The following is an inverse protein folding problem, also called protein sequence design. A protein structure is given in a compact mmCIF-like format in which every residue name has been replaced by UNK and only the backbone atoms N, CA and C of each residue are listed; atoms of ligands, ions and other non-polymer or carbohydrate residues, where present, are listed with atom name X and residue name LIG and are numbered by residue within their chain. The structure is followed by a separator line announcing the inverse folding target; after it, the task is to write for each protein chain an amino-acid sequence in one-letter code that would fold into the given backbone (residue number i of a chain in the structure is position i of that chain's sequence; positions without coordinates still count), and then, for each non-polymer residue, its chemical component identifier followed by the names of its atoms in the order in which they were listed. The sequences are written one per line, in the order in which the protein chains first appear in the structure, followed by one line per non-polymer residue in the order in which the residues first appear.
data_IF_844137813595
#
_entry.id   IF_844137813595
#
_cell.length_a   1.000
_cell.length_b   1.000
_cell.length_c   1.000
_cell.angle_alpha   90.00
_cell.angle_beta   90.00
_cell.angle_gamma   90.00
#
_symmetry.space_group_name_H-M   'P 1'
#
loop_
_entity.id
_entity.type
_entity.pdbx_description
1 polymer ?
#
# COMPACT_ATOMS: atom_id res chain seq x y z
N UNK A 1 -11.83 52.74 10.68
CA UNK A 1 -11.67 52.37 9.27
C UNK A 1 -12.01 51.12 8.36
N UNK A 2 -13.06 50.42 8.62
CA UNK A 2 -13.88 48.92 7.90
C UNK A 2 -13.41 48.89 6.64
N UNK A 3 -13.61 50.00 5.63
CA UNK A 3 -13.28 50.31 4.47
C UNK A 3 -11.28 49.65 3.91
N UNK A 4 -10.35 50.39 4.87
CA UNK A 4 -9.37 50.00 5.15
C UNK A 4 -8.51 49.25 5.17
N UNK A 5 -8.87 48.45 6.39
CA UNK A 5 -9.06 46.60 6.75
C UNK A 5 -9.21 45.75 5.90
N UNK A 6 -10.79 46.20 4.92
CA UNK A 6 -11.15 45.26 3.61
C UNK A 6 -9.79 44.99 2.50
N UNK A 7 -9.79 46.27 2.19
CA UNK A 7 -8.48 46.30 1.66
C UNK A 7 -7.41 46.23 1.74
N UNK A 8 -6.79 46.05 2.51
CA UNK A 8 -5.54 45.35 3.11
C UNK A 8 -5.61 44.13 3.46
N UNK A 9 -6.63 43.27 3.97
CA UNK A 9 -6.85 41.90 3.19
C UNK A 9 -6.99 41.30 2.01
N UNK A 10 -7.87 41.98 1.23
CA UNK A 10 -7.94 42.12 -0.44
C UNK A 10 -6.54 41.91 -1.01
N UNK A 11 -5.86 43.00 -0.74
CA UNK A 11 -4.03 42.59 -1.09
C UNK A 11 -3.05 41.62 -0.57
N UNK A 12 -3.97 41.35 0.50
CA UNK A 12 -2.87 39.90 1.92
C UNK A 12 -3.12 39.04 0.95
N UNK A 13 -4.50 38.88 0.17
CA UNK A 13 -4.97 37.55 -0.58
C UNK A 13 -4.00 37.41 -2.15
N UNK A 14 -4.11 38.86 -2.65
CA UNK A 14 -3.63 38.74 -3.80
C UNK A 14 -2.41 38.62 -3.57
N UNK A 15 -1.42 39.01 -2.98
CA UNK A 15 -0.05 38.80 -3.10
C UNK A 15 0.22 36.68 -2.45
N UNK A 16 -0.72 36.60 -1.17
CA UNK A 16 -1.07 34.81 -1.11
C UNK A 16 -0.88 33.97 -2.69
N UNK A 17 -2.30 34.82 -3.02
CA UNK A 17 -2.55 33.63 -4.30
C UNK A 17 -1.60 34.31 -5.86
N UNK A 18 -0.48 35.57 -5.71
CA UNK A 18 0.27 35.49 -6.67
C UNK A 18 1.76 34.65 -6.27
N UNK A 19 1.64 34.68 -5.18
CA UNK A 19 2.92 33.47 -4.27
C UNK A 19 2.82 32.30 -4.66
N UNK A 20 1.42 31.98 -4.49
CA UNK A 20 1.23 30.71 -4.95
C UNK A 20 1.27 29.94 -6.33
N UNK A 21 0.80 31.12 -7.82
CA UNK A 21 0.85 31.31 -8.92
C UNK A 21 2.19 30.89 -9.37
N UNK A 22 3.61 31.80 -8.28
CA UNK A 22 4.88 31.87 -9.16
C UNK A 22 5.25 30.52 -8.68
N UNK A 23 4.85 29.73 -7.74
CA UNK A 23 5.12 28.53 -7.77
C UNK A 23 4.66 27.06 -8.31
N UNK A 24 3.20 27.49 -8.58
CA UNK A 24 2.80 26.09 -9.25
C UNK A 24 2.50 26.67 -10.73
N UNK A 25 2.58 27.70 -11.33
CA UNK A 25 2.54 27.67 -12.84
C UNK A 25 3.78 27.62 -13.50
N UNK A 26 5.03 27.88 -13.30
CA UNK A 26 6.14 27.02 -13.92
C UNK A 26 5.93 25.48 -14.15
N UNK A 27 5.47 24.95 -13.15
CA UNK A 27 5.34 23.42 -13.30
C UNK A 27 3.90 23.06 -13.66
N UNK A 28 2.82 23.99 -13.80
CA UNK A 28 1.90 23.42 -14.43
C UNK A 28 1.88 23.87 -16.16
N UNK A 29 2.62 25.18 -16.12
CA UNK A 29 3.31 25.23 -17.92
C UNK A 29 3.84 24.08 -18.43
N UNK A 30 5.52 23.78 -17.77
CA UNK A 30 6.09 22.71 -18.29
C UNK A 30 5.18 21.54 -18.05
N UNK A 31 4.51 20.74 -17.62
CA UNK A 31 3.40 20.22 -17.63
C UNK A 31 2.37 20.08 -18.96
N UNK A 32 1.98 21.37 -18.98
CA UNK A 32 1.32 21.14 -20.70
C UNK A 32 2.75 21.35 -21.83
N UNK A 33 3.91 21.81 -21.87
CA UNK A 33 4.66 21.68 -22.88
C UNK A 33 4.95 20.26 -22.87
N UNK A 34 5.22 19.28 -22.32
CA UNK A 34 6.02 18.23 -22.22
C UNK A 34 4.76 17.19 -22.64
N UNK A 35 3.62 17.21 -21.48
CA UNK A 35 2.63 16.17 -21.68
C UNK A 35 1.42 16.67 -22.58
N UNK A 36 1.32 17.63 -23.18
CA UNK A 36 0.21 18.50 -23.80
C UNK A 36 -1.27 19.09 -23.17
N UNK A 37 -0.81 19.00 -22.03
CA UNK A 37 -2.25 18.61 -20.95
C UNK A 37 -1.89 19.72 -20.07
N UNK A 38 -2.82 20.44 -19.32
CA UNK A 38 -2.38 21.64 -18.27
C UNK A 38 -3.20 20.89 -16.77
N UNK A 39 -2.05 21.08 -15.98
CA UNK A 39 -2.11 20.23 -14.80
C UNK A 39 -1.40 20.61 -13.57
N UNK A 40 -1.81 21.49 -12.73
CA UNK A 40 -1.55 22.41 -11.81
C UNK A 40 -0.27 21.79 -10.63
N UNK A 41 -0.15 20.49 -10.95
CA UNK A 41 0.76 19.79 -10.13
C UNK A 41 1.23 17.96 -10.60
N UNK A 42 -0.39 17.42 -10.96
CA UNK A 42 0.60 16.20 -11.19
C UNK A 42 -1.28 15.85 -11.73
N UNK A 43 -0.91 14.40 -13.00
CA UNK A 43 -2.34 13.84 -13.13
C UNK A 43 -2.45 12.67 -12.23
N UNK A 44 -2.02 12.39 -11.18
CA UNK A 44 -2.15 11.17 -10.16
C UNK A 44 -3.19 11.44 -9.21
N UNK A 45 -3.80 12.49 -9.52
CA UNK A 45 -5.28 13.04 -8.49
C UNK A 45 -5.99 11.57 -8.07
N UNK A 46 -6.14 11.54 -9.41
CA UNK A 46 -7.34 10.30 -9.57
C UNK A 46 -6.78 8.72 -8.67
N UNK A 47 -5.80 7.98 -9.13
CA UNK A 47 -5.43 7.34 -8.69
C UNK A 47 -5.21 7.27 -7.23
N UNK A 48 -4.30 8.19 -6.99
CA UNK A 48 -4.31 8.34 -5.11
C UNK A 48 -5.53 8.31 -4.31
N UNK A 49 -6.66 9.44 -4.99
CA UNK A 49 -8.06 9.46 -4.36
C UNK A 49 -8.75 8.13 -4.37
N UNK A 50 -8.72 7.24 -5.76
CA UNK A 50 -9.28 6.42 -6.03
C UNK A 50 -8.74 4.67 -4.55
N UNK A 51 -6.97 4.92 -4.33
CA UNK A 51 -6.42 4.10 -3.72
C UNK A 51 -7.09 3.56 -2.20
N UNK A 52 -7.39 5.01 -1.68
CA UNK A 52 -7.45 5.29 -0.48
C UNK A 52 -9.40 5.39 -0.61
N UNK A 53 -10.23 5.24 -1.54
CA UNK A 53 -11.55 5.23 -1.58
C UNK A 53 -12.20 4.38 -2.77
N UNK A 54 -11.96 2.85 -2.16
CA UNK A 54 -12.80 1.83 -2.90
C UNK A 54 -13.50 1.02 -1.44
N UNK A 55 -14.05 0.14 -1.94
CA UNK A 55 -15.07 -0.84 -1.35
C UNK A 55 -13.86 -1.86 -0.51
N UNK A 56 -13.15 -2.06 -1.10
CA UNK A 56 -11.65 -2.79 -0.59
C UNK A 56 -10.84 -1.89 0.57
N UNK A 57 -10.78 -1.14 0.28
CA UNK A 57 -9.57 0.20 1.13
C UNK A 57 -9.86 -0.22 2.59
N UNK A 58 -8.81 -0.74 3.25
CA UNK A 58 -8.97 -0.58 4.58
C UNK A 58 -8.03 1.12 4.98
N UNK A 59 -8.00 1.89 4.81
CA UNK A 59 -7.30 3.21 5.03
C UNK A 59 -6.27 3.72 4.76
N UNK A 60 -5.15 2.66 4.54
CA UNK A 60 -3.80 2.15 4.15
C UNK A 60 -3.80 2.36 2.59
N UNK A 61 -2.04 2.72 2.34
CA UNK A 61 -2.16 2.42 0.80
C UNK A 61 -2.59 0.95 1.00
N UNK A 62 -2.87 0.78 -0.70
CA UNK A 62 -3.73 -0.61 -1.41
C UNK A 62 -2.96 -0.89 -2.77
N UNK A 63 -1.80 -1.86 -2.92
CA UNK A 63 -1.67 -1.79 -4.67
C UNK A 63 -3.04 -1.99 -5.49
N UNK A 64 -3.31 -1.48 -6.73
CA UNK A 64 -4.01 -1.97 -7.60
C UNK A 64 -4.36 -3.06 -7.85
N UNK A 65 -2.83 -3.39 -8.26
CA UNK A 65 -2.61 -5.19 -8.16
C UNK A 65 -2.14 -5.78 -7.13
N UNK A 66 -2.39 -6.71 -6.90
CA UNK A 66 -2.56 -7.28 -5.85
C UNK A 66 -0.55 -7.82 -5.77
N UNK A 67 0.19 -7.57 -4.94
CA UNK A 67 2.08 -7.92 -5.10
C UNK A 67 2.96 -6.71 -6.07
N UNK A 68 2.47 -5.84 -6.56
CA UNK A 68 2.85 -4.59 -7.26
C UNK A 68 2.43 -3.44 -6.44
N UNK A 69 3.22 -3.27 -5.37
CA UNK A 69 3.30 -2.66 -4.30
C UNK A 69 4.20 -1.40 -4.38
N UNK A 70 5.03 -1.04 -5.44
CA UNK A 70 5.83 -0.42 -5.86
C UNK A 70 5.97 0.96 -6.37
N UNK A 71 6.29 2.12 -5.66
CA UNK A 71 5.89 3.44 -6.09
C UNK A 71 5.87 3.27 -7.85
N UNK A 72 7.12 2.47 -8.21
CA UNK A 72 7.44 1.98 -10.12
C UNK A 72 6.04 1.72 -11.10
N UNK A 73 5.14 0.94 -10.47
CA UNK A 73 4.02 -0.08 -10.54
C UNK A 73 2.61 1.11 -10.23
N UNK A 74 2.74 1.61 -9.40
CA UNK A 74 0.89 2.41 -9.18
C UNK A 74 1.36 3.20 -10.78
N UNK A 75 1.72 3.91 -11.29
CA UNK A 75 1.37 4.71 -12.03
C UNK A 75 1.33 3.71 -13.23
N UNK A 76 1.52 2.73 -13.69
CA UNK A 76 1.67 1.82 -14.46
C UNK A 76 0.17 1.06 -14.59
N UNK A 77 0.23 0.48 -13.34
CA UNK A 77 -0.86 -0.34 -13.08
C UNK A 77 -2.44 0.65 -12.93
N UNK A 78 -2.42 1.63 -12.91
CA UNK A 78 -3.61 2.37 -12.72
C UNK A 78 -3.70 2.92 -14.37
N UNK A 79 -2.62 3.29 -15.22
CA UNK A 79 -2.85 3.36 -16.64
C UNK A 79 -3.54 2.05 -17.36
N UNK A 80 -2.72 1.22 -17.32
CA UNK A 80 -3.20 -0.15 -17.81
C UNK A 80 -4.57 -0.88 -17.42
N UNK A 81 -5.09 -0.81 -16.04
CA UNK A 81 -6.09 -1.08 -15.66
C UNK A 81 -7.20 -0.28 -16.02
N UNK A 82 -7.04 0.84 -16.56
CA UNK A 82 -7.98 1.99 -17.06
C UNK A 82 -8.36 2.13 -18.10
N UNK A 83 -7.06 1.59 -19.12
CA UNK A 83 -6.82 1.16 -20.48
C UNK A 83 -8.10 -0.18 -21.00
N UNK A 84 -8.01 -1.22 -20.63
CA UNK A 84 -8.34 -2.45 -20.40
C UNK A 84 -10.06 -2.32 -20.31
N UNK A 85 -10.16 -1.56 -18.82
CA UNK A 85 -11.83 -1.68 -18.76
C UNK A 85 -12.18 -0.63 -19.44
N UNK A 86 -11.62 0.42 -20.36
CA UNK A 86 -12.33 1.48 -21.68
C UNK A 86 -12.17 0.89 -22.59
N UNK A 87 -10.83 -0.07 -22.96
CA UNK A 87 -10.68 -0.77 -24.75
C UNK A 87 -10.31 -0.46 -25.16
N UNK A 88 -9.52 1.60 -24.90
CA UNK A 88 -8.41 1.95 -25.72
C UNK A 88 -7.49 2.67 -24.54
N UNK A 89 -6.20 3.01 -25.53
CA UNK A 89 -5.02 4.36 -24.94
C UNK A 89 -6.06 5.23 -24.49
N UNK A 90 -5.40 5.47 -23.64
CA UNK A 90 -5.76 7.14 -22.63
C UNK A 90 -4.95 7.72 -22.07
N UNK A 91 -4.90 9.38 -22.10
CA UNK A 91 -4.43 9.96 -22.27
C UNK A 91 -4.38 9.87 -20.00
N UNK A 92 -3.26 10.56 -19.54
CA UNK A 92 -2.73 10.98 -18.07
C UNK A 92 -3.81 11.58 -17.10
N UNK A 93 -4.56 12.52 -18.05
CA UNK A 93 -5.90 13.20 -17.51
C UNK A 93 -7.26 12.34 -17.66
N UNK A 94 -6.89 11.53 -18.38
CA UNK A 94 -7.84 10.48 -18.50
C UNK A 94 -8.33 9.30 -17.73
N UNK A 95 -7.10 9.09 -17.36
CA UNK A 95 -6.80 8.10 -16.22
C UNK A 95 -7.13 9.04 -14.58
N UNK A 96 -6.71 9.88 -15.10
CA UNK A 96 -7.06 10.29 -13.38
C UNK A 96 -8.97 10.51 -13.11
N UNK A 97 -9.44 10.96 -14.63
CA UNK A 97 -10.77 11.57 -14.51
C UNK A 97 -11.57 9.91 -14.51
N UNK A 98 -10.94 9.24 -14.59
CA UNK A 98 -11.18 7.89 -14.55
C UNK A 98 -11.47 7.03 -13.24
N UNK A 99 -10.44 7.07 -12.94
CA UNK A 99 -9.89 6.65 -11.21
C UNK A 99 -11.08 8.38 -9.92
N UNK A 100 -10.94 8.83 -10.73
CA UNK A 100 -12.06 9.92 -9.71
C UNK A 100 -13.58 10.01 -9.56
N UNK A 101 -13.87 9.16 -11.25
CA UNK A 101 -15.31 8.70 -11.31
C UNK A 101 -15.31 7.74 -10.65
N UNK A 102 -14.28 6.42 -10.26
CA UNK A 102 -14.87 5.02 -9.84
C UNK A 102 -14.64 5.43 -8.29
N UNK A 103 -13.81 6.32 -7.67
CA UNK A 103 -13.68 6.54 -6.08
C UNK A 103 -15.14 7.59 -5.86
N UNK A 104 -15.83 8.30 -6.74
CA UNK A 104 -16.82 9.11 -6.47
C UNK A 104 -18.02 8.18 -6.61
N UNK A 105 -18.31 7.44 -7.57
CA UNK A 105 -19.11 6.22 -7.53
C UNK A 105 -18.93 5.53 -6.25
N UNK A 106 -17.99 5.10 -6.06
CA UNK A 106 -18.23 4.27 -4.21
C UNK A 106 -18.95 5.26 -3.16
N UNK A 107 -18.27 6.37 -3.38
CA UNK A 107 -19.01 7.17 -2.15
C UNK A 107 -20.67 7.42 -2.68
N UNK A 108 -21.22 7.08 -3.72
CA UNK A 108 -22.73 7.19 -3.93
C UNK A 108 -23.02 5.91 -3.97
N UNK A 109 -22.27 4.73 -4.60
CA UNK A 109 -23.20 3.33 -3.89
C UNK A 109 -23.36 3.27 -2.63
N UNK A 110 -22.11 3.32 -1.89
CA UNK A 110 -22.09 2.52 -0.61
C UNK A 110 -21.61 4.29 0.27
N UNK A 111 -22.49 4.78 0.66
CA UNK A 111 -22.14 6.43 1.37
C UNK A 111 -21.62 6.04 2.97
N UNK A 112 -22.16 4.70 3.46
CA UNK A 112 -21.92 4.12 4.74
C UNK A 112 -20.80 3.56 4.86
N UNK A 113 -20.52 3.03 3.95
CA UNK A 113 -18.87 2.12 4.15
C UNK A 113 -17.72 3.24 3.89
N UNK A 114 -17.94 4.40 2.84
CA UNK A 114 -17.33 4.99 2.78
C UNK A 114 -17.16 6.42 3.99
N UNK A 115 -18.10 6.61 5.09
CA UNK A 115 -18.27 7.07 6.39
C UNK A 115 -17.52 6.52 7.30
N UNK A 116 -17.62 5.08 7.05
CA UNK A 116 -16.82 3.84 7.88
C UNK A 116 -14.78 4.08 7.79
N UNK A 117 -14.65 4.39 6.60
CA UNK A 117 -13.77 4.35 6.39
C UNK A 117 -13.16 5.98 6.20
N UNK A 118 -13.53 6.77 6.11
CA UNK A 118 -13.45 8.27 6.57
C UNK A 118 -12.95 8.28 8.30
N UNK A 119 -13.72 7.87 8.79
CA UNK A 119 -13.53 7.38 10.71
C UNK A 119 -12.81 6.44 11.04
N UNK A 120 -12.43 5.68 10.18
CA UNK A 120 -11.11 4.78 10.47
C UNK A 120 -9.75 5.78 10.09
N UNK A 121 -10.07 6.31 8.80
CA UNK A 121 -8.46 7.19 8.12
C UNK A 121 -8.37 7.93 9.69
N UNK A 122 -9.49 8.91 10.04
CA UNK A 122 -9.04 9.67 10.74
C UNK A 122 -8.26 9.24 12.20
N UNK A 123 -8.63 7.83 12.58
CA UNK A 123 -8.11 6.84 13.29
C UNK A 123 -6.50 6.91 13.28
N UNK A 124 -6.63 6.29 11.81
CA UNK A 124 -5.15 5.86 11.75
C UNK A 124 -4.06 7.52 11.21
N UNK A 125 -4.81 7.92 10.88
CA UNK A 125 -4.10 9.89 10.85
C UNK A 125 -3.09 9.95 12.12
N UNK A 126 -4.24 9.77 13.40
CA UNK A 126 -3.53 10.51 14.68
C UNK A 126 -3.19 9.15 15.26
N UNK A 127 -3.14 7.88 15.31
CA UNK A 127 -2.85 6.70 15.65
C UNK A 127 -0.97 7.07 16.05
N UNK A 128 -0.89 6.59 17.27
CA UNK A 128 0.67 6.32 17.91
C UNK A 128 2.05 5.51 17.01
N UNK A 129 1.08 4.50 16.24
CA UNK A 129 1.78 3.54 15.47
C UNK A 129 1.57 4.49 13.78
N UNK A 130 2.89 4.22 13.34
CA UNK A 130 3.53 4.80 11.94
C UNK A 130 3.40 3.86 10.92
N UNK A 131 2.57 4.11 9.85
CA UNK A 131 2.07 3.46 8.78
C UNK A 131 3.04 3.18 7.91
N UNK A 132 3.42 2.36 7.38
CA UNK A 132 4.63 2.05 6.43
C UNK A 132 3.84 2.13 5.31
N UNK A 133 4.97 3.01 4.60
CA UNK A 133 4.70 2.68 2.88
C UNK A 133 6.01 1.87 2.40
N UNK A 134 7.03 2.00 2.92
CA UNK A 134 8.24 1.11 2.08
C UNK A 134 8.58 0.54 3.37
N UNK A 135 9.26 1.36 3.96
CA UNK A 135 10.10 0.55 5.38
C UNK A 135 9.64 1.44 6.43
N UNK A 136 9.72 0.87 7.72
CA UNK A 136 9.23 1.47 8.81
C UNK A 136 10.31 2.06 10.17
N UNK A 137 10.40 2.70 10.83
CA UNK A 137 11.24 3.27 11.06
C UNK A 137 11.19 2.19 12.43
N UNK A 138 10.83 1.32 12.68
CA UNK A 138 11.06 0.55 13.99
C UNK A 138 11.89 -0.35 14.27
N UNK A 139 12.02 -0.97 13.04
CA UNK A 139 13.06 -1.63 12.24
C UNK A 139 14.76 -0.88 12.58
N UNK A 140 14.80 0.09 11.72
CA UNK A 140 15.96 1.00 11.78
C UNK A 140 16.40 1.63 13.71
N UNK A 141 14.96 1.96 14.61
CA UNK A 141 15.57 2.16 15.92
C UNK A 141 15.74 0.24 16.56
N UNK A 142 16.11 -0.42 16.31
CA UNK A 142 16.80 -1.72 17.03
C UNK A 142 18.33 -1.51 16.68
N UNK A 143 18.78 -0.49 15.81
CA UNK A 143 20.03 -0.37 14.96
C UNK A 143 20.32 0.93 15.98
N UNK A 144 19.57 1.21 16.27
CA UNK A 144 19.83 3.03 16.74
C UNK A 144 19.15 3.60 18.08
N UNK A 145 20.65 3.23 19.02
CA UNK A 145 19.47 3.74 20.34
C UNK A 145 18.83 5.07 20.80
N UNK A 146 19.40 5.78 19.79
CA UNK A 146 19.47 7.37 19.84
C UNK A 146 16.96 7.11 19.31
N UNK A 147 17.14 6.54 18.34
CA UNK A 147 16.40 6.20 17.45
C UNK A 147 15.21 5.56 18.11
N UNK A 148 15.51 4.33 19.14
CA UNK A 148 14.45 3.87 19.88
C UNK A 148 14.29 4.66 21.53
N UNK A 149 14.81 5.64 21.35
CA UNK A 149 15.01 6.52 23.15
C UNK A 149 13.75 7.17 22.61
N UNK A 150 14.05 8.15 20.93
CA UNK A 150 12.42 9.21 20.51
C UNK A 150 11.62 8.82 20.31
N UNK A 151 11.93 6.84 20.18
CA UNK A 151 10.07 6.60 19.53
C UNK A 151 9.37 6.51 20.92
N UNK A 152 9.58 6.85 22.10
CA UNK A 152 8.66 6.85 23.76
C UNK A 152 8.36 8.29 23.48
N UNK A 153 8.74 9.47 22.76
CA UNK A 153 8.55 10.58 22.96
C UNK A 153 7.86 11.36 21.81
N UNK A 154 8.40 11.05 20.73
CA UNK A 154 8.26 11.64 19.24
C UNK A 154 7.27 10.80 18.43
N UNK A 155 6.53 10.38 18.99
CA UNK A 155 5.05 9.85 18.16
C UNK A 155 3.85 10.35 18.49
N UNK A 156 2.77 10.20 17.52
CA UNK A 156 1.93 10.96 18.04
C UNK A 156 0.74 10.96 19.04
N UNK A 157 1.18 9.10 19.81
CA UNK A 157 -0.09 9.07 20.72
C UNK A 157 1.05 9.97 22.14
N UNK A 158 1.32 10.73 21.90
CA UNK A 158 2.37 11.30 23.02
C UNK A 158 2.45 13.29 22.88
N UNK A 159 2.76 12.91 21.50
CA UNK A 159 2.57 14.97 21.09
C UNK A 159 1.29 15.21 20.73
N UNK A 160 0.60 14.57 20.59
CA UNK A 160 -1.15 14.41 20.41
C UNK A 160 -2.00 15.22 21.44
N UNK A 161 -1.46 14.26 22.62
CA UNK A 161 -2.16 14.86 23.41
C UNK A 161 -1.75 15.70 24.81
N UNK A 162 -0.30 16.13 24.53
CA UNK A 162 0.41 17.07 24.97
C UNK A 162 0.00 18.52 24.11
N UNK A 163 -0.15 18.76 22.59
CA UNK A 163 -0.39 19.57 21.72
C UNK A 163 -2.07 20.04 22.11
N UNK A 164 -2.69 19.33 22.61
CA UNK A 164 -4.15 19.23 22.74
C UNK A 164 -3.87 20.30 24.32
N UNK A 165 -3.11 19.75 25.17
CA UNK A 165 -2.93 20.49 26.37
C UNK A 165 -2.62 21.83 26.68
N UNK A 166 -1.38 21.56 25.35
CA UNK A 166 -0.69 23.65 24.85
C UNK A 166 -1.52 23.99 24.53
N UNK A 167 -2.62 23.36 23.42
CA UNK A 167 -3.39 24.59 22.99
C UNK A 167 -4.62 25.16 24.38
N UNK A 168 -4.91 24.44 25.40
CA UNK A 168 -5.77 24.46 26.13
C UNK A 168 -4.76 26.18 27.14
N UNK A 169 -3.89 25.68 27.29
CA UNK A 169 -2.38 26.85 27.59
C UNK A 169 -2.59 27.81 26.94
N UNK A 170 -2.55 27.92 25.84
CA UNK A 170 -2.55 29.09 24.84
C UNK A 170 -3.59 29.28 24.07
N UNK A 171 -5.04 29.14 24.57
CA UNK A 171 -6.18 29.68 24.07
C UNK A 171 -6.35 30.95 24.26
N UNK A 172 -6.10 31.99 24.83
CA UNK A 172 -5.72 33.10 24.90
C UNK A 172 -5.66 33.75 23.51
N UNK A 173 -4.62 33.22 23.12
CA UNK A 173 -3.81 33.68 21.83
C UNK A 173 -4.18 32.93 20.60
N UNK A 174 -5.40 32.74 20.88
CA UNK A 174 -5.88 31.43 19.67
C UNK A 174 -6.06 32.47 18.10
N UNK A 175 -6.27 34.09 18.43
CA UNK A 175 -6.13 34.53 17.32
C UNK A 175 -5.13 34.81 16.57
N UNK A 176 -3.84 34.95 17.23
CA UNK A 176 -2.45 35.23 16.96
C UNK A 176 -2.19 33.32 16.26
N UNK A 177 -2.69 32.19 16.83
CA UNK A 177 -2.40 31.05 16.53
C UNK A 177 -3.13 30.70 15.64
N UNK A 178 -4.29 31.11 15.00
CA UNK A 178 -5.11 30.59 14.31
C UNK A 178 -4.78 29.59 13.25
N UNK A 179 -3.72 30.54 12.14
CA UNK A 179 -3.33 30.10 11.55
C UNK A 179 -2.49 29.05 11.51
N UNK A 180 -1.98 28.33 12.44
CA UNK A 180 -1.25 27.35 13.41
C UNK A 180 -2.14 26.51 13.15
N UNK A 181 -4.06 26.38 13.85
CA UNK A 181 -4.84 25.39 14.12
C UNK A 181 -4.79 25.22 13.02
N UNK A 182 -5.35 26.30 11.85
CA UNK A 182 -5.94 26.11 10.57
C UNK A 182 -5.30 25.13 9.48
N UNK A 183 -3.66 25.16 9.97
CA UNK A 183 -2.50 24.26 8.99
C UNK A 183 -3.06 23.02 9.79
N UNK A 184 -2.88 22.74 11.27
CA UNK A 184 -2.84 20.94 11.24
C UNK A 184 -4.49 20.29 11.16
N UNK A 185 -5.22 21.33 11.36
CA UNK A 185 -6.63 20.94 11.00
C UNK A 185 -6.77 20.51 9.18
N UNK A 186 -6.66 21.81 8.35
CA UNK A 186 -6.80 21.32 7.13
C UNK A 186 -5.61 20.27 6.21
N UNK A 187 -4.67 20.48 7.51
CA UNK A 187 -3.18 19.38 6.39
C UNK A 187 -3.83 17.71 6.98
N UNK A 188 -4.34 17.49 8.23
CA UNK A 188 -4.54 16.55 8.65
C UNK A 188 -6.28 16.18 7.70
N UNK A 189 -6.58 16.87 7.38
CA UNK A 189 -8.28 16.49 6.43
C UNK A 189 -7.65 15.92 5.06
N UNK A 190 -6.74 16.65 4.63
CA UNK A 190 -5.73 16.74 3.40
C UNK A 190 -5.40 15.19 3.58
N UNK A 191 -4.75 14.70 4.60
CA UNK A 191 -4.37 13.21 4.72
C UNK A 191 -5.44 12.05 4.67
N UNK A 192 -6.41 12.58 5.46
CA UNK A 192 -7.58 11.61 5.55
C UNK A 192 -8.79 11.09 4.50
N UNK A 193 -8.92 12.20 3.14
CA UNK A 193 -9.51 12.50 2.01
C UNK A 193 -8.74 11.31 1.31
N UNK A 194 -7.27 11.09 1.11
CA UNK A 194 -6.68 10.18 0.64
C UNK A 194 -6.57 8.76 0.91
N UNK A 195 -5.30 8.42 1.16
CA UNK A 195 -5.11 7.29 2.02
C UNK A 195 -3.63 7.54 3.20
N UNK A 196 -4.01 7.08 4.45
CA UNK A 196 -2.96 6.88 5.55
C UNK A 196 -1.40 6.42 5.27
N UNK A 197 -0.65 7.12 5.31
CA UNK A 197 0.92 6.74 5.27
C UNK A 197 1.77 7.65 6.06
N UNK A 198 2.78 7.03 7.15
CA UNK A 198 3.98 8.07 8.06
C UNK A 198 4.53 8.87 6.86
N UNK A 199 4.91 8.92 5.60
CA UNK A 199 5.62 9.71 4.82
C UNK A 199 4.39 10.69 5.12
N UNK A 200 2.78 10.80 4.29
CA UNK A 200 2.08 12.05 4.54
C UNK A 200 1.44 13.02 5.59
N UNK A 201 1.96 11.95 7.03
CA UNK A 201 1.68 12.21 8.38
C UNK A 201 2.32 13.29 8.77
N UNK A 202 3.80 12.73 8.49
CA UNK A 202 4.93 13.64 8.82
C UNK A 202 5.01 15.24 9.06
N UNK A 203 4.18 15.89 8.27
CA UNK A 203 3.74 17.29 8.48
C UNK A 203 3.44 18.45 8.93
N UNK A 204 2.65 17.07 9.75
CA UNK A 204 2.20 17.43 11.25
C UNK A 204 2.54 17.15 12.36
N UNK A 205 4.13 16.87 12.39
CA UNK A 205 4.70 16.84 13.67
C UNK A 205 5.12 18.38 14.08
N UNK A 206 6.09 18.94 12.79
CA UNK A 206 6.42 20.11 13.20
C UNK A 206 5.58 21.58 14.21
N UNK A 207 4.20 21.75 13.59
CA UNK A 207 3.27 22.28 14.44
C UNK A 207 2.30 21.92 15.96
N UNK A 208 2.64 20.24 15.56
CA UNK A 208 2.11 19.45 17.13
C UNK A 208 3.14 20.03 17.80
N UNK A 209 4.69 19.91 17.59
CA UNK A 209 5.87 19.98 18.64
C UNK A 209 5.73 21.11 19.35
N UNK A 210 5.22 22.18 18.40
CA UNK A 210 5.08 23.63 18.98
C UNK A 210 4.23 23.42 20.06
N UNK A 211 3.07 22.79 19.64
CA UNK A 211 1.51 23.17 20.61
C UNK A 211 2.22 22.32 21.89
N UNK A 212 2.62 21.50 21.67
CA UNK A 212 3.11 19.97 22.62
C UNK A 212 3.98 20.79 23.98
N UNK A 213 5.54 21.65 22.87
CA UNK A 213 6.18 21.92 23.95
C UNK A 213 5.43 23.13 24.83
N UNK A 214 4.48 24.20 24.07
CA UNK A 214 3.76 24.87 25.01
C UNK A 214 3.11 24.21 25.94
N UNK A 215 2.84 23.24 26.26
CA UNK A 215 1.37 22.02 27.07
C UNK A 215 2.71 21.64 28.54
N UNK A 216 4.01 21.89 27.67
CA UNK A 216 4.76 21.10 29.02
C UNK A 216 5.62 22.21 29.40
N UNK A 217 5.46 23.57 28.70
CA UNK A 217 6.22 24.93 29.60
C UNK A 217 5.12 25.26 30.29
N UNK A 218 3.80 25.29 29.95
CA UNK A 218 2.73 26.32 30.55
C UNK A 218 2.20 25.51 31.80
N UNK A 219 2.03 24.08 31.20
CA UNK A 219 1.35 23.63 32.25
C UNK A 219 0.74 23.90 33.66
N UNK A 220 2.35 23.55 34.53
CA UNK A 220 2.51 24.26 35.73
C UNK A 220 1.65 25.72 36.45
N UNK A 221 1.78 26.36 35.27
CA UNK A 221 1.39 27.86 35.79
C UNK A 221 -0.44 27.47 35.63
N UNK A 222 -0.84 27.15 34.19
CA UNK A 222 -2.01 26.92 33.97
C UNK A 222 -3.00 26.33 34.88
N UNK A 223 -2.40 25.12 35.32
CA UNK A 223 -2.95 24.17 36.63
C UNK A 223 -3.27 25.25 37.66
N UNK A 224 -2.53 25.96 37.95
CA UNK A 224 -2.44 26.91 39.07
C UNK A 224 -3.30 27.82 39.01
N UNK A 225 -3.56 28.83 38.02
CA UNK A 225 -4.58 29.91 37.37
C UNK A 225 -5.55 29.98 37.03
N UNK A 226 -5.92 28.69 36.45
CA UNK A 226 -7.52 28.81 35.91
C UNK A 226 -8.46 27.91 37.02
N UNK A 227 -9.79 28.20 37.62
CA UNK A 227 -10.58 27.28 37.49
C UNK A 227 -10.36 25.84 37.63
N UNK A 228 -10.58 25.24 38.99
CA UNK A 228 -10.65 23.69 38.55
C UNK A 228 -11.55 22.81 37.66
N UNK A 229 -12.58 23.63 37.42
CA UNK A 229 -13.09 22.64 36.37
C UNK A 229 -12.32 22.69 34.68
N UNK A 230 -11.94 23.65 34.85
CA UNK A 230 -10.89 24.29 33.71
C UNK A 230 -9.77 23.28 32.96
N UNK A 231 -9.18 22.98 34.23
CA UNK A 231 -7.74 22.10 34.82
C UNK A 231 -8.17 20.85 34.22
N UNK A 232 -9.63 20.07 34.90
CA UNK A 232 -9.81 19.56 34.96
C UNK A 232 -10.29 18.73 33.30
N UNK A 233 -11.10 19.62 32.68
CA UNK A 233 -11.54 19.55 31.46
C UNK A 233 -10.56 19.37 30.49
N UNK A 234 -8.78 20.26 30.88
CA UNK A 234 -7.92 20.42 29.60
C UNK A 234 -7.38 19.07 30.28
N UNK A 235 -7.11 18.54 31.47
CA UNK A 235 -6.57 17.24 31.79
C UNK A 235 -6.93 15.59 31.58
N UNK A 236 -8.91 16.38 31.71
CA UNK A 236 -9.59 14.86 30.75
C UNK A 236 -9.42 14.96 28.89
N UNK A 237 -9.04 15.76 28.63
CA UNK A 237 -9.36 16.25 26.94
C UNK A 237 -7.88 15.29 26.58
N UNK A 238 -7.05 15.59 27.19
CA UNK A 238 -5.53 15.48 27.10
C UNK A 238 -5.64 13.79 27.15
N UNK A 239 -6.25 13.60 28.03
CA UNK A 239 -6.32 11.89 28.63
C UNK A 239 -7.07 11.16 27.36
N UNK A 240 -7.85 12.06 27.00
CA UNK A 240 -9.07 10.94 26.05
C UNK A 240 -8.72 10.88 24.74
N UNK A 241 -7.89 12.17 24.30
CA UNK A 241 -7.24 12.28 22.68
C UNK A 241 -5.89 11.16 23.45
N UNK A 242 -5.12 11.05 24.24
CA UNK A 242 -4.31 10.18 24.26
C UNK A 242 -4.82 8.17 24.23
N UNK A 243 -6.09 8.01 24.78
CA UNK A 243 -6.30 6.94 24.72
C UNK A 243 -7.10 6.78 23.05
N UNK A 244 -7.30 7.50 22.82
CA UNK A 244 -7.82 7.48 21.11
C UNK A 244 -6.72 7.44 20.22
N UNK A 245 -5.29 8.31 20.63
CA UNK A 245 -4.30 8.21 19.67
C UNK A 245 -3.35 6.92 19.92
N UNK A 246 -3.77 6.58 21.14
CA UNK A 246 -3.13 4.53 21.32
C UNK A 246 -3.74 3.95 21.32
N UNK A 247 -4.89 4.00 21.03
CA UNK A 247 -6.06 2.70 20.34
C UNK A 247 -5.63 1.75 19.16
N UNK A 248 -5.24 0.21 19.65
CA UNK A 248 -4.52 -0.37 19.45
C UNK A 248 -5.36 -0.48 17.64
N UNK A 249 -5.64 0.04 16.66
CA UNK A 249 -5.68 -0.08 15.44
C UNK A 249 -4.82 -0.66 14.44
N UNK A 250 -3.47 -0.35 14.65
CA UNK A 250 -2.35 -0.73 13.76
C UNK A 250 -1.37 -1.21 14.93
N UNK A 251 -0.25 -2.08 14.54
CA UNK A 251 0.74 -2.79 15.16
C UNK A 251 1.88 -2.27 14.39
N UNK A 252 3.02 -2.13 15.28
CA UNK A 252 4.38 -1.92 15.14
C UNK A 252 5.13 -3.37 14.25
N UNK A 253 4.33 -4.66 14.64
CA UNK A 253 5.03 -5.94 14.83
C UNK A 253 4.45 -6.05 13.22
N UNK A 254 3.26 -6.02 12.65
CA UNK A 254 2.99 -5.70 11.46
C UNK A 254 3.69 -4.83 10.50
N UNK A 255 4.19 -3.42 10.60
CA UNK A 255 4.64 -2.37 9.78
C UNK A 255 5.90 -3.07 9.72
N UNK A 256 7.00 -3.91 10.98
CA UNK A 256 8.17 -4.57 10.41
C UNK A 256 8.18 -5.71 9.93
N UNK A 257 6.89 -6.67 9.67
CA UNK A 257 6.42 -7.71 8.67
C UNK A 257 6.64 -7.09 7.51
N UNK A 258 5.93 -5.90 7.48
CA UNK A 258 5.91 -5.55 5.80
C UNK A 258 7.64 -4.56 5.40
N UNK A 259 8.37 -4.52 6.31
CA UNK A 259 9.44 -4.08 6.15
C UNK A 259 10.61 -5.26 5.36
N UNK A 260 10.19 -6.17 6.61
CA UNK A 260 11.07 -6.99 6.05
C UNK A 260 10.83 -8.12 4.89
N UNK A 261 9.11 -8.11 4.38
CA UNK A 261 8.80 -8.69 3.27
C UNK A 261 9.25 -8.02 1.82
N UNK A 262 9.36 -6.59 2.37
CA UNK A 262 9.43 -5.61 1.12
C UNK A 262 11.49 -5.74 1.06
N UNK A 263 12.35 -5.65 1.66
CA UNK A 263 13.87 -6.53 2.10
C UNK A 263 13.91 -7.42 1.36
N UNK A 264 12.91 -8.85 1.52
CA UNK A 264 13.09 -9.44 0.96
C UNK A 264 13.03 -9.81 -0.72
N UNK A 265 12.18 -8.93 -0.69
CA UNK A 265 11.76 -8.83 -2.06
C UNK A 265 12.81 -8.36 -3.11
N UNK A 266 13.44 -7.03 -2.36
CA UNK A 266 14.91 -6.19 -3.63
C UNK A 266 15.96 -7.74 -3.34
N UNK A 267 15.98 -8.29 -1.84
CA UNK A 267 16.89 -9.53 -1.90
C UNK A 267 17.09 -10.45 -2.99
N UNK A 268 16.05 -10.71 -3.31
CA UNK A 268 15.15 -11.84 -4.31
C UNK A 268 15.56 -11.10 -5.93
N UNK A 269 15.24 -10.08 -5.90
CA UNK A 269 15.72 -9.09 -7.30
C UNK A 269 16.81 -9.40 -7.89
N UNK A 270 17.94 -9.51 -6.91
CA UNK A 270 19.37 -9.55 -7.04
C UNK A 270 19.97 -11.21 -7.07
N UNK A 271 18.81 -12.07 -7.06
CA UNK A 271 19.67 -13.12 -6.49
C UNK A 271 19.99 -14.04 -5.67
N UNK A 272 19.90 -12.81 -4.65
CA UNK A 272 20.17 -13.29 -2.92
C UNK A 272 19.57 -14.08 -2.15
N UNK A 273 18.79 -15.48 -2.63
CA UNK A 273 17.80 -16.21 -2.06
C UNK A 273 18.14 -17.03 -0.90
N UNK A 274 18.74 -16.86 -0.18
CA UNK A 274 18.84 -17.06 1.47
C UNK A 274 18.68 -16.27 2.38
N UNK A 275 19.53 -15.10 1.93
CA UNK A 275 19.52 -13.54 2.87
C UNK A 275 17.56 -13.40 2.80
N UNK A 276 16.81 -13.47 0.83
CA UNK A 276 15.83 -12.93 1.22
C UNK A 276 15.01 -14.08 2.21
N UNK A 277 14.93 -15.66 2.14
CA UNK A 277 14.04 -16.11 2.61
C UNK A 277 14.41 -15.74 4.27
N UNK A 278 15.45 -15.55 4.63
CA UNK A 278 15.53 -15.16 6.24
C UNK A 278 14.84 -13.69 6.71
N UNK A 279 14.61 -12.85 5.52
CA UNK A 279 13.78 -11.55 5.70
C UNK A 279 12.22 -12.10 5.89
N UNK A 280 12.25 -13.17 4.56
CA UNK A 280 10.88 -13.84 4.47
C UNK A 280 10.47 -14.26 5.66
N UNK A 281 11.36 -15.49 6.16
CA UNK A 281 11.10 -15.97 7.29
C UNK A 281 10.64 -14.51 8.99
N UNK A 282 11.55 -13.74 9.16
CA UNK A 282 11.10 -12.44 9.74
C UNK A 282 9.36 -12.03 9.80
N UNK A 283 9.28 -11.97 8.18
CA UNK A 283 8.35 -11.68 8.23
C UNK A 283 6.81 -11.86 8.21
N UNK A 284 6.84 -13.90 8.44
CA UNK A 284 6.20 -14.21 8.53
C UNK A 284 6.01 -15.16 10.10
N UNK A 285 6.96 -14.49 10.67
CA UNK A 285 6.90 -14.82 12.63
C UNK A 285 6.55 -13.71 12.81
N UNK A 286 6.00 -12.23 12.01
CA UNK A 286 5.41 -10.92 12.89
C UNK A 286 4.25 -11.47 12.46
N UNK A 287 3.50 -11.48 10.72
CA UNK A 287 2.69 -11.56 10.54
C UNK A 287 2.62 -13.01 9.70
N UNK A 288 1.75 -13.86 10.36
CA UNK A 288 1.69 -15.42 9.81
C UNK A 288 0.24 -15.41 9.00
N UNK A 289 -0.22 -13.89 8.56
CA UNK A 289 -1.93 -14.01 7.42
C UNK A 289 -1.32 -13.85 6.05
N UNK A 290 -0.22 -13.52 5.76
CA UNK A 290 0.34 -13.05 4.37
C UNK A 290 0.86 -14.05 3.95
N UNK A 291 -0.53 -14.48 2.49
CA UNK A 291 -0.50 -15.59 1.49
C UNK A 291 0.90 -14.77 0.53
N UNK A 292 1.18 -13.77 0.38
CA UNK A 292 1.99 -12.98 -0.38
C UNK A 292 3.77 -13.37 -0.19
N UNK A 293 4.37 -13.23 1.71
CA UNK A 293 5.40 -13.67 2.21
C UNK A 293 5.59 -15.32 2.02
N UNK A 294 4.31 -16.30 2.38
CA UNK A 294 4.57 -17.76 2.00
C UNK A 294 4.50 -17.91 0.71
N UNK A 295 4.65 -17.16 -0.63
CA UNK A 295 4.43 -17.48 -1.96
C UNK A 295 5.98 -17.30 -2.03
N UNK A 296 6.41 -15.95 -1.36
CA UNK A 296 8.08 -15.58 -1.99
C UNK A 296 8.74 -16.87 -1.40
N UNK A 297 8.54 -17.07 0.05
CA UNK A 297 9.56 -18.12 1.00
C UNK A 297 9.52 -19.58 0.05
N UNK A 298 8.60 -19.94 -0.48
CA UNK A 298 7.79 -20.98 -1.22
C UNK A 298 9.36 -20.96 -2.62
N UNK A 299 8.93 -20.00 -3.18
CA UNK A 299 9.58 -19.49 -4.66
C UNK A 299 11.34 -19.28 -4.24
N UNK A 300 11.72 -18.64 -3.35
CA UNK A 300 12.76 -18.70 -2.47
C UNK A 300 13.79 -20.26 -2.59
N UNK A 301 12.58 -20.78 -1.78
CA UNK A 301 13.18 -22.77 -1.38
C UNK A 301 13.28 -23.12 -2.49
N UNK A 302 12.63 -22.85 -3.54
CA UNK A 302 12.66 -23.55 -4.46
C UNK A 302 13.85 -23.12 -5.60
N UNK A 303 14.56 -22.07 -5.61
CA UNK A 303 15.54 -21.33 -5.96
C UNK A 303 16.99 -21.94 -5.44
N UNK A 304 16.87 -22.22 -4.07
CA UNK A 304 18.03 -23.21 -3.15
C UNK A 304 17.96 -24.58 -3.39
N UNK A 305 16.86 -25.14 -4.07
CA UNK A 305 16.48 -26.54 -3.95
C UNK A 305 16.07 -27.23 -2.59
N UNK A 306 15.46 -26.36 -1.51
CA UNK A 306 14.84 -27.15 -0.46
C UNK A 306 12.90 -27.54 -0.91
N UNK A 307 13.00 -28.22 -2.41
CA UNK A 307 11.30 -27.97 -2.47
C UNK A 307 10.54 -28.76 -1.54
N UNK A 308 10.94 -29.20 -0.44
CA UNK A 308 9.95 -29.68 0.36
C UNK A 308 9.56 -28.51 1.23
N UNK A 309 10.19 -27.81 1.95
CA UNK A 309 9.70 -26.45 2.43
C UNK A 309 9.09 -25.70 1.17
N UNK A 310 9.59 -25.85 0.19
CA UNK A 310 8.39 -24.47 -0.66
C UNK A 310 7.12 -25.17 -0.84
N UNK A 311 7.01 -26.58 -0.88
CA UNK A 311 5.36 -27.21 -1.02
C UNK A 311 5.27 -26.60 0.19
N UNK A 312 5.50 -26.85 1.50
CA UNK A 312 4.79 -26.45 2.66
C UNK A 312 4.76 -24.75 2.79
N UNK A 313 5.49 -23.91 3.00
CA UNK A 313 4.93 -22.88 2.26
C UNK A 313 3.71 -22.55 1.63
N UNK A 314 4.01 -22.76 -0.23
CA UNK A 314 3.17 -22.74 -0.76
C UNK A 314 1.60 -22.90 -0.78
N UNK A 315 1.42 -24.59 -0.01
CA UNK A 315 0.06 -25.07 0.61
C UNK A 315 -0.17 -23.60 1.59
N UNK A 316 0.04 -23.30 2.16
CA UNK A 316 -0.18 -22.41 3.59
C UNK A 316 -0.31 -20.99 2.43
N UNK A 317 0.20 -20.25 1.59
CA UNK A 317 -0.15 -19.25 0.46
C UNK A 317 -1.59 -19.44 -0.15
N UNK A 318 -1.64 -20.79 -0.65
CA UNK A 318 -2.83 -20.97 -1.49
C UNK A 318 -4.12 -21.45 0.08
N UNK A 319 -3.85 -21.75 0.52
CA UNK A 319 -4.86 -21.71 2.15
C UNK A 319 -5.46 -20.58 2.50
N UNK A 320 -4.09 -19.83 2.81
CA UNK A 320 -4.57 -18.07 3.44
C UNK A 320 -5.33 -17.51 1.94
N UNK A 321 -5.31 -17.60 0.83
CA UNK A 321 -5.70 -17.24 -0.32
C UNK A 321 -5.93 -18.08 -1.16
N UNK A 322 -7.31 -18.59 -1.46
CA UNK A 322 -7.37 -19.46 -2.72
C UNK A 322 -8.03 -19.10 -3.95
N UNK A 323 -7.74 -17.30 -3.78
CA UNK A 323 -7.45 -16.92 -5.24
C UNK A 323 -6.20 -16.38 -5.49
N UNK A 324 -5.17 -16.89 -5.01
CA UNK A 324 -3.68 -16.47 -5.38
C UNK A 324 -3.27 -17.05 -6.69
N UNK A 325 -3.78 -16.99 -7.78
CA UNK A 325 -3.26 -17.60 -9.19
C UNK A 325 -2.11 -18.03 -9.02
N UNK A 326 -0.75 -16.56 -8.44
CA UNK A 326 0.52 -17.18 -8.66
C UNK A 326 1.39 -18.56 -7.50
N UNK A 327 0.72 -18.35 -6.12
CA UNK A 327 0.80 -19.24 -5.54
C UNK A 327 0.52 -20.55 -5.84
N UNK A 328 -1.05 -20.49 -6.82
CA UNK A 328 -0.93 -22.34 -7.19
C UNK A 328 -0.21 -22.66 -8.10
N UNK A 329 0.22 -21.45 -9.14
CA UNK A 329 0.91 -21.68 -9.71
C UNK A 329 2.62 -22.27 -9.23
N UNK A 330 2.91 -21.44 -8.45
CA UNK A 330 4.00 -22.16 -8.14
C UNK A 330 4.46 -23.41 -7.13
N UNK A 331 2.67 -23.68 -6.23
CA UNK A 331 2.60 -25.19 -5.75
C UNK A 331 2.61 -25.98 -6.95
N UNK A 332 2.18 -26.24 -8.22
CA UNK A 332 1.99 -26.77 -9.20
C UNK A 332 3.52 -27.43 -9.86
N UNK A 333 4.08 -25.94 -9.66
CA UNK A 333 5.79 -26.08 -9.88
C UNK A 333 6.45 -27.21 -9.21
N UNK A 334 6.26 -26.54 -7.56
CA UNK A 334 6.96 -27.23 -6.86
C UNK A 334 6.75 -29.03 -6.52
N UNK A 335 5.11 -29.29 -7.17
CA UNK A 335 4.59 -30.82 -7.11
C UNK A 335 5.55 -31.32 -7.95
N UNK A 336 5.44 -30.60 -9.29
CA UNK A 336 6.29 -31.41 -10.68
C UNK A 336 7.80 -31.60 -9.67
N UNK A 337 8.37 -29.91 -9.42
CA UNK A 337 10.04 -30.64 -8.94
C UNK A 337 9.75 -31.94 -7.68
N UNK A 338 8.80 -32.34 -6.87
CA UNK A 338 8.66 -33.38 -6.17
C UNK A 338 8.27 -35.04 -6.97
N UNK A 339 7.91 -34.56 -7.95
CA UNK A 339 7.45 -35.82 -8.88
C UNK A 339 6.34 -36.35 -8.49
N UNK A 340 5.30 -35.47 -8.03
CA UNK A 340 3.98 -35.41 -7.73
C UNK A 340 2.92 -34.88 -8.87
N UNK A 341 2.90 -35.62 -9.76
CA UNK A 341 2.41 -35.31 -11.16
C UNK A 341 1.10 -34.84 -11.01
N UNK A 342 0.19 -36.15 -10.13
CA UNK A 342 -0.96 -36.00 -9.64
C UNK A 342 -1.55 -34.50 -9.02
N UNK A 343 -0.99 -34.24 -8.20
CA UNK A 343 -0.98 -33.08 -7.29
C UNK A 343 -0.68 -31.59 -8.23
N UNK A 344 0.32 -31.53 -9.00
CA UNK A 344 0.56 -30.73 -10.19
C UNK A 344 -0.42 -30.48 -11.16
N UNK A 345 -0.80 -31.85 -11.74
CA UNK A 345 -1.62 -31.77 -12.61
C UNK A 345 -3.04 -31.00 -12.01
N UNK A 346 -3.72 -30.90 -10.71
CA UNK A 346 -5.20 -30.86 -9.71
C UNK A 346 -4.60 -29.21 -10.05
N UNK A 347 -3.42 -28.77 -9.47
CA UNK A 347 -3.10 -27.33 -9.51
C UNK A 347 -3.50 -26.66 -10.74
N UNK A 348 -2.85 -26.94 -11.72
CA UNK A 348 -2.88 -26.60 -13.35
C UNK A 348 -4.15 -26.37 -14.05
N UNK A 349 -5.10 -27.49 -13.59
CA UNK A 349 -6.34 -27.56 -13.43
C UNK A 349 -7.32 -26.67 -13.31
N UNK A 350 -6.72 -26.64 -12.17
CA UNK A 350 -7.68 -25.37 -11.24
C UNK A 350 -7.60 -23.97 -11.98
N UNK A 351 -6.23 -23.80 -12.52
CA UNK A 351 -5.86 -22.26 -12.82
C UNK A 351 -6.61 -21.91 -14.20
N UNK A 352 -6.47 -23.31 -14.81
CA UNK A 352 -7.13 -23.63 -16.23
C UNK A 352 -8.59 -23.33 -16.36
N UNK A 353 -9.32 -23.81 -15.07
CA UNK A 353 -10.97 -23.84 -15.15
C UNK A 353 -10.82 -22.51 -14.84
N UNK A 354 -10.73 -22.09 -14.37
CA UNK A 354 -10.51 -20.34 -13.67
C UNK A 354 -10.05 -19.30 -14.66
N UNK A 355 -9.27 -19.45 -15.59
CA UNK A 355 -8.84 -18.86 -16.27
C UNK A 355 -8.06 -19.64 -17.94
N UNK A 356 -9.11 -19.80 -18.84
CA UNK A 356 -9.04 -20.94 -19.47
C UNK A 356 -8.21 -20.43 -20.54
N UNK A 357 -7.68 -19.03 -20.33
CA UNK A 357 -6.66 -18.06 -21.14
C UNK A 357 -5.27 -18.27 -20.74
N UNK A 358 -4.95 -18.72 -19.69
CA UNK A 358 -3.73 -18.74 -18.76
C UNK A 358 -3.05 -20.11 -19.53
N UNK A 359 -1.94 -19.37 -20.63
CA UNK A 359 -1.13 -19.91 -21.49
C UNK A 359 -0.19 -21.32 -20.61
N UNK A 360 0.20 -20.41 -19.30
CA UNK A 360 1.40 -20.99 -18.22
C UNK A 360 0.65 -22.11 -17.69
N UNK A 361 -0.94 -21.99 -17.57
CA UNK A 361 -1.97 -23.33 -16.48
C UNK A 361 -1.75 -24.21 -17.76
N UNK A 362 -1.88 -24.09 -19.09
CA UNK A 362 -1.95 -25.59 -20.04
C UNK A 362 -0.10 -25.95 -20.35
N UNK A 363 0.39 -25.25 -20.28
CA UNK A 363 1.97 -26.02 -20.32
C UNK A 363 1.99 -26.56 -18.96
N UNK A 364 1.77 -26.21 -17.79
CA UNK A 364 2.07 -27.16 -16.42
C UNK A 364 1.44 -28.44 -16.88
N UNK A 365 -0.27 -28.32 -17.30
CA UNK A 365 -0.60 -29.38 -17.50
C UNK A 365 0.16 -30.18 -18.76
N UNK A 366 0.43 -30.09 -19.80
CA UNK A 366 1.34 -30.50 -20.67
C UNK A 366 2.39 -31.38 -19.71
N UNK A 367 3.28 -30.59 -19.15
CA UNK A 367 4.32 -30.83 -18.62
C UNK A 367 3.89 -32.19 -17.38
N UNK A 368 3.47 -32.29 -16.78
CA UNK A 368 2.50 -32.64 -15.29
C UNK A 368 1.87 -34.57 -16.52
N UNK A 369 1.55 -34.10 -17.47
CA UNK A 369 1.37 -34.98 -18.73
C UNK A 369 2.05 -36.42 -19.20
N UNK A 370 3.22 -35.52 -19.63
CA UNK A 370 4.66 -35.90 -20.25
C UNK A 370 4.64 -36.85 -18.83
N UNK A 371 5.45 -35.65 -17.93
CA UNK A 371 5.76 -36.99 -16.81
C UNK A 371 4.82 -38.06 -16.22
N UNK A 372 3.60 -38.38 -16.68
CA UNK A 372 3.08 -39.09 -16.41
C UNK A 372 2.85 -40.16 -17.09
N UNK A 373 3.70 -40.04 -18.65
CA UNK A 373 3.52 -41.04 -19.78
C UNK A 373 2.34 -40.68 -20.72
N UNK A 374 1.43 -39.75 -20.52
CA UNK A 374 0.36 -39.75 -21.40
C UNK A 374 0.46 -38.42 -22.15
N UNK A 375 1.16 -39.00 -23.28
CA UNK A 375 1.70 -38.42 -24.44
C UNK A 375 0.34 -37.76 -25.21
N UNK A 376 -1.15 -38.33 -24.87
CA UNK A 376 -1.97 -37.76 -25.91
C UNK A 376 -2.51 -36.43 -25.36
N UNK A 377 -2.31 -36.77 -23.54
CA UNK A 377 -2.89 -35.34 -23.37
C UNK A 377 -1.92 -34.08 -23.26
N UNK A 378 -0.59 -34.89 -23.13
CA UNK A 378 0.18 -33.56 -23.48
C UNK A 378 0.33 -32.79 -24.60
N UNK A 379 0.25 -33.67 -25.98
CA UNK A 379 0.18 -33.07 -27.21
C UNK A 379 -1.14 -31.81 -27.10
N UNK A 380 -2.46 -32.08 -26.86
CA UNK A 380 -3.37 -31.06 -26.43
C UNK A 380 -3.39 -30.55 -25.82
N UNK A 381 -2.56 -30.54 -24.38
CA UNK A 381 -2.09 -29.15 -23.58
C UNK A 381 -0.84 -28.38 -24.19
N UNK A 382 -0.58 -28.73 -24.76
CA UNK A 382 1.07 -28.16 -26.15
C UNK A 382 0.68 -27.38 -26.54
N UNK A 383 -0.60 -27.52 -27.56
CA UNK A 383 -1.36 -27.39 -29.00
C UNK A 383 -2.69 -26.36 -27.85
N UNK A 384 -2.95 -26.24 -26.94
CA UNK A 384 -3.98 -25.61 -26.46
C UNK A 384 -2.99 -24.26 -25.96
N UNK A 385 -1.91 -24.50 -25.39
CA UNK A 385 -0.86 -23.37 -25.09
C UNK A 385 -0.40 -22.16 -25.92
N UNK A 386 -0.19 -23.32 -27.43
CA UNK A 386 0.10 -22.34 -28.14
C UNK A 386 -0.73 -21.71 -29.15
N UNK A 387 -2.16 -21.90 -28.91
CA UNK A 387 -3.03 -21.42 -29.48
C UNK A 387 -3.75 -19.81 -28.75
N UNK A 388 -3.18 -20.05 -27.15
CA UNK A 388 -3.70 -18.81 -26.67
C UNK A 388 -2.33 -17.96 -26.50
N UNK A 389 -1.24 -18.61 -26.66
CA UNK A 389 0.34 -17.92 -26.89
C UNK A 389 1.20 -18.37 -27.97
N UNK A 390 1.04 -18.10 -29.22
CA UNK A 390 1.72 -19.00 -30.64
C UNK A 390 3.19 -18.10 -30.17
N UNK A 391 3.58 -17.58 -29.64
CA UNK A 391 4.82 -17.31 -28.94
C UNK A 391 5.70 -18.20 -27.67
N UNK A 392 4.98 -18.96 -27.30
CA UNK A 392 5.22 -19.91 -26.04
C UNK A 392 6.28 -20.78 -26.43
N UNK A 393 7.38 -20.66 -26.79
CA UNK A 393 8.92 -21.25 -26.95
C UNK A 393 8.93 -22.62 -26.24
N UNK A 394 9.20 -22.79 -25.51
CA UNK A 394 9.03 -24.23 -24.85
C UNK A 394 8.18 -24.71 -25.15
N UNK A 395 6.63 -24.44 -25.19
CA UNK A 395 5.45 -25.40 -25.37
C UNK A 395 5.73 -25.76 -27.09
N UNK A 396 6.55 -24.92 -27.78
CA UNK A 396 6.87 -25.20 -28.92
C UNK A 396 7.45 -26.23 -29.43
N UNK A 397 8.78 -26.03 -28.81
CA UNK A 397 9.79 -27.21 -28.39
C UNK A 397 9.49 -28.59 -27.99
N UNK A 398 8.50 -28.75 -26.83
CA UNK A 398 8.16 -29.92 -26.02
C UNK A 398 7.23 -30.48 -27.12
N UNK A 399 6.28 -29.98 -27.91
CA UNK A 399 5.17 -30.73 -29.13
C UNK A 399 6.21 -30.81 -30.42
N UNK A 400 7.48 -30.30 -30.53
CA UNK A 400 8.28 -30.75 -31.26
C UNK A 400 8.98 -31.90 -31.18
N UNK A 401 9.47 -32.10 -29.90
CA UNK A 401 10.24 -33.57 -29.28
C UNK A 401 9.08 -34.31 -29.35
N UNK A 402 7.81 -34.46 -28.61
CA UNK A 402 6.50 -35.48 -29.03
C UNK A 402 6.04 -36.10 -30.41
N UNK A 403 6.15 -34.57 -31.30
CA UNK A 403 6.18 -35.35 -32.94
C UNK A 403 6.96 -36.46 -33.14
N UNK A 404 8.10 -36.27 -32.87
CA UNK A 404 9.19 -36.94 -33.73
C UNK A 404 9.88 -37.77 -32.68
N UNK A 405 9.23 -38.43 -31.60
CA UNK A 405 9.32 -39.72 -30.72
C UNK A 405 8.53 -41.01 -31.94
N UNK A 406 8.95 -41.55 -31.90
CA UNK A 406 8.20 -43.19 -33.11
C UNK A 406 7.23 -43.25 -32.39
N UNK A 407 6.11 -43.50 -32.60
CA UNK A 407 4.88 -44.17 -32.56
C UNK A 407 4.95 -45.50 -31.92
N UNK A 408 5.46 -45.85 -30.34
CA UNK A 408 5.91 -47.02 -29.85
C UNK A 408 4.46 -46.97 -29.21
N UNK A 409 3.38 -47.49 -30.24
CA UNK A 409 1.88 -48.22 -30.16
C UNK A 409 1.11 -48.27 -31.23
N UNK A 410 1.15 -48.73 -31.99
CA UNK A 410 0.22 -50.09 -32.22
C UNK A 410 0.43 -51.34 -32.26
#
# INVERSE_FOLDING_TARGET
APRARKRAGLQAAGCFLGGMGLVLLPVSARNFVVGGEFHLTTSQFGPNLYIGNHAKANGSYQPLRPHRGSAKYEQQDARELAELAVGRQLSPAEVSRYWTRQAAQFVRDDPRGWLRLMARKLVLTWNAIELVDTEDQYTYAEWSRGLWLSGFVVHFGVLVPLAVFGAWCTWHRRRELLLLYLIVVFYALSVVVFYVVGRYRYPLAPPLILLAAAGVCCARGFLRSVPRWKAAAAVASSVSVAVFCNWPVASADAMRAITHYNVGVELDAVHRYEEAIGEYLLSAKLDPGGSAVYNNLGCGFLEVGQTDRAVECLVLAVANNPDFTEARYNLGRAYLAQRRWNDARECFQELARRNPDMAQAHFGLAVAAHEMGDAKSAREALRRTLAIDASFEAAAMDLGLLKAAPSTQD
#
